data_IF_320999697959
#
_entry.id   IF_320999697959
#
_cell.length_a   1.000
_cell.length_b   1.000
_cell.length_c   1.000
_cell.angle_alpha   90.00
_cell.angle_beta   90.00
_cell.angle_gamma   90.00
#
_symmetry.space_group_name_H-M   'P 1'
#
loop_
_entity.id
_entity.type
_entity.pdbx_description
1 polymer ?
#
# COMPACT_ATOMS: atom_id res chain seq x y z
N UNK A 1 47.95 -1.79 16.54
CA UNK A 1 46.71 -2.03 15.56
C UNK A 1 45.53 -1.86 16.35
N UNK A 2 44.56 -1.01 16.42
CA UNK A 2 43.34 -1.02 16.93
C UNK A 2 42.25 -2.49 16.14
N UNK A 3 42.30 -3.08 17.09
CA UNK A 3 41.20 -4.03 16.75
C UNK A 3 39.70 -3.66 16.72
N UNK A 4 39.30 -3.20 15.56
CA UNK A 4 37.53 -2.45 15.48
C UNK A 4 37.20 -3.79 15.42
N UNK A 5 36.77 -4.12 16.96
CA UNK A 5 35.58 -5.49 16.51
C UNK A 5 34.85 -4.81 15.69
N UNK A 6 34.08 -5.68 14.35
CA UNK A 6 33.26 -5.91 14.10
C UNK A 6 32.01 -5.82 14.36
N UNK A 7 30.97 -4.25 14.14
CA UNK A 7 29.75 -4.19 14.96
C UNK A 7 29.09 -5.60 14.47
N UNK A 8 28.05 -6.05 15.93
CA UNK A 8 27.37 -7.20 15.36
C UNK A 8 26.41 -6.91 14.63
N UNK A 9 25.52 -5.98 14.92
CA UNK A 9 24.51 -5.32 14.04
C UNK A 9 24.57 -3.91 13.71
N UNK A 10 24.48 -3.62 12.44
CA UNK A 10 24.13 -2.03 11.20
C UNK A 10 22.53 -2.20 11.44
N UNK A 11 22.63 -0.86 12.03
CA UNK A 11 21.26 -0.22 11.91
C UNK A 11 20.93 0.73 11.01
N UNK A 12 20.30 0.54 9.66
CA UNK A 12 20.22 2.05 8.56
C UNK A 12 18.37 2.31 9.11
N UNK A 13 18.56 3.34 9.54
CA UNK A 13 17.68 4.81 9.59
C UNK A 13 17.16 5.64 8.43
N UNK A 14 16.45 5.29 7.52
CA UNK A 14 16.21 5.69 6.41
C UNK A 14 15.70 6.90 6.66
N UNK A 15 15.67 8.28 6.49
CA UNK A 15 15.03 9.61 7.10
C UNK A 15 14.68 10.83 5.99
N UNK A 16 13.76 11.27 5.92
CA UNK A 16 13.06 12.16 5.06
C UNK A 16 11.91 12.97 5.69
N UNK A 17 12.42 14.51 6.15
CA UNK A 17 11.54 14.91 6.48
C UNK A 17 10.35 14.51 7.83
N UNK A 18 11.01 13.87 9.07
CA UNK A 18 10.83 13.33 10.24
C UNK A 18 10.79 13.70 11.37
N UNK A 19 11.18 15.08 11.77
CA UNK A 19 11.48 15.77 12.86
C UNK A 19 10.53 15.47 14.41
N UNK A 20 9.67 15.39 13.78
CA UNK A 20 8.69 15.07 14.74
C UNK A 20 8.61 13.38 15.51
N UNK A 21 9.12 12.44 14.83
CA UNK A 21 9.25 11.58 15.08
C UNK A 21 10.99 10.96 15.84
N UNK A 22 12.03 11.37 14.67
CA UNK A 22 13.32 11.02 14.83
C UNK A 22 13.88 11.09 15.75
N UNK A 23 13.50 11.22 16.92
CA UNK A 23 14.21 11.30 18.26
C UNK A 23 13.61 10.59 19.06
N UNK A 24 12.56 10.15 19.23
CA UNK A 24 11.86 8.91 19.87
C UNK A 24 13.00 7.87 18.83
N UNK A 25 12.64 7.73 17.46
CA UNK A 25 13.40 6.43 16.74
C UNK A 25 14.99 6.39 17.79
N UNK A 26 15.54 7.33 17.41
CA UNK A 26 17.16 7.35 17.84
C UNK A 26 17.27 6.67 18.85
N UNK A 27 16.48 7.08 19.83
CA UNK A 27 16.58 7.32 21.23
C UNK A 27 16.51 5.55 21.49
N UNK A 28 15.35 5.36 20.70
CA UNK A 28 15.06 3.80 20.99
C UNK A 28 16.29 2.75 20.68
N UNK A 29 16.68 3.64 19.39
CA UNK A 29 18.05 2.42 19.01
C UNK A 29 19.05 2.76 19.83
N UNK A 30 19.79 4.00 20.71
CA UNK A 30 20.50 3.85 21.09
C UNK A 30 20.81 3.76 22.97
N UNK A 31 19.57 3.18 23.23
CA UNK A 31 19.19 2.70 24.61
C UNK A 31 18.92 1.04 24.24
N UNK A 32 19.80 0.69 22.93
CA UNK A 32 19.69 -0.74 22.81
C UNK A 32 20.82 -1.44 24.07
N UNK A 33 20.10 -2.85 24.46
CA UNK A 33 20.98 -3.43 25.42
C UNK A 33 21.90 -4.39 24.96
N UNK A 34 22.25 -4.04 23.57
CA UNK A 34 23.38 -4.64 22.40
C UNK A 34 24.04 -4.01 22.10
N UNK A 35 25.05 -3.60 22.86
CA UNK A 35 26.28 -2.12 22.97
C UNK A 35 27.09 -1.84 21.88
N UNK A 36 27.47 -3.35 21.00
CA UNK A 36 28.37 -3.50 19.86
C UNK A 36 27.51 -3.59 18.67
N UNK A 37 26.93 -2.22 18.36
CA UNK A 37 25.85 -1.79 17.13
C UNK A 37 26.24 -0.68 16.43
N UNK A 38 26.38 -0.24 15.22
CA UNK A 38 26.72 0.89 14.10
C UNK A 38 25.50 1.29 14.06
N UNK A 39 24.61 3.04 13.35
CA UNK A 39 23.70 3.42 13.52
C UNK A 39 23.96 4.10 12.43
N UNK A 40 23.53 3.58 11.34
CA UNK A 40 23.71 4.56 9.90
C UNK A 40 22.37 5.60 9.50
N UNK A 41 22.85 6.62 9.77
CA UNK A 41 20.99 7.66 9.50
C UNK A 41 21.32 8.14 7.88
N UNK A 42 20.53 7.72 7.17
CA UNK A 42 21.07 7.72 6.15
C UNK A 42 19.59 8.84 5.66
N UNK A 43 20.15 9.91 5.68
CA UNK A 43 19.26 10.94 5.17
C UNK A 43 19.02 11.58 3.90
N UNK A 44 17.84 11.90 3.30
CA UNK A 44 17.72 12.00 1.92
C UNK A 44 17.34 14.17 2.54
N UNK A 45 18.59 14.78 2.47
CA UNK A 45 18.64 16.51 2.41
C UNK A 45 16.81 17.23 3.66
N UNK A 46 16.90 16.71 4.51
CA UNK A 46 15.66 16.95 5.15
C UNK A 46 15.68 18.31 5.06
N UNK A 47 14.86 18.94 5.47
CA UNK A 47 14.62 20.67 5.42
C UNK A 47 13.37 20.99 6.33
N UNK A 48 13.42 20.05 7.32
CA UNK A 48 12.43 20.07 8.50
C UNK A 48 13.00 20.35 10.18
N UNK A 49 14.50 20.23 9.72
CA UNK A 49 15.33 19.78 10.95
C UNK A 49 15.55 18.44 11.37
N UNK A 50 14.98 17.66 10.81
CA UNK A 50 15.91 16.30 10.68
C UNK A 50 17.04 16.04 10.94
N UNK A 51 17.83 16.32 9.71
CA UNK A 51 18.98 16.47 9.50
C UNK A 51 19.60 17.02 10.63
N UNK A 52 19.50 18.20 11.41
CA UNK A 52 20.06 19.43 12.53
C UNK A 52 20.15 18.51 13.66
N UNK A 53 18.83 17.41 13.72
CA UNK A 53 18.61 16.49 15.08
C UNK A 53 19.54 15.86 14.56
N UNK A 54 19.72 14.69 13.66
CA UNK A 54 20.63 13.77 13.56
C UNK A 54 22.19 13.98 13.37
N UNK A 55 22.54 15.12 13.02
CA UNK A 55 23.78 15.62 12.82
C UNK A 55 24.26 16.05 14.83
N UNK A 56 23.46 16.22 15.45
CA UNK A 56 23.67 16.35 16.65
C UNK A 56 23.95 15.78 17.82
N UNK A 57 22.93 14.47 17.14
CA UNK A 57 22.81 12.65 17.80
C UNK A 57 24.48 12.10 17.42
N UNK A 58 24.83 12.38 16.18
CA UNK A 58 26.41 12.28 15.85
C UNK A 58 27.79 12.55 16.23
N UNK A 59 27.43 13.71 16.89
CA UNK A 59 28.41 14.70 17.81
C UNK A 59 28.40 13.83 19.44
N UNK A 60 27.30 13.54 19.99
CA UNK A 60 27.14 12.57 21.03
C UNK A 60 27.61 11.34 21.28
N UNK A 61 27.39 10.92 20.27
CA UNK A 61 27.19 9.00 20.20
C UNK A 61 28.34 8.51 19.16
N UNK A 62 29.48 7.81 19.09
CA UNK A 62 30.03 7.53 18.19
C UNK A 62 30.10 6.53 17.62
N UNK A 63 28.69 5.75 18.08
CA UNK A 63 28.06 4.65 17.31
C UNK A 63 27.38 4.57 16.00
N UNK A 64 26.87 6.15 16.01
CA UNK A 64 25.66 6.87 15.14
C UNK A 64 26.89 8.06 14.04
N UNK A 65 26.63 7.47 12.59
CA UNK A 65 27.07 8.25 11.45
C UNK A 65 26.04 8.47 10.78
N UNK A 66 25.57 10.03 10.01
CA UNK A 66 24.68 10.46 9.35
C UNK A 66 25.67 10.96 8.14
N UNK A 67 24.80 10.16 7.13
CA UNK A 67 25.17 10.09 5.60
C UNK A 67 23.91 10.60 4.57
N UNK A 68 24.29 11.50 3.93
CA UNK A 68 23.98 12.54 3.05
C UNK A 68 23.45 11.86 2.04
N UNK A 69 21.90 11.19 1.85
CA UNK A 69 21.20 10.39 0.09
C UNK A 69 21.41 11.93 -0.59
N UNK A 70 21.63 11.66 -1.77
CA UNK A 70 21.86 12.94 -2.89
C UNK A 70 20.64 12.42 -4.16
N UNK A 71 19.94 11.29 -3.15
CA UNK A 71 18.33 10.95 -3.79
C UNK A 71 17.19 10.71 -2.73
N UNK A 72 16.13 11.55 -2.93
CA UNK A 72 15.10 11.08 -2.52
C UNK A 72 14.11 9.77 -2.94
N UNK A 73 14.72 9.24 -2.55
CA UNK A 73 14.35 7.37 -2.80
C UNK A 73 15.10 6.39 -1.76
N UNK A 74 13.32 6.15 -1.14
CA UNK A 74 14.08 4.95 0.02
C UNK A 74 14.88 3.91 -0.12
N UNK A 75 14.62 3.45 -1.52
CA UNK A 75 15.58 2.51 -2.02
C UNK A 75 16.81 2.71 -2.46
N UNK A 76 17.63 3.43 -2.76
CA UNK A 76 18.34 4.17 -2.83
C UNK A 76 19.18 4.80 -1.23
N UNK A 77 18.36 5.05 -0.32
CA UNK A 77 19.01 5.28 0.86
C UNK A 77 19.40 3.99 1.63
N UNK A 78 18.59 2.87 1.85
CA UNK A 78 18.77 1.37 2.08
C UNK A 78 19.84 0.96 1.31
N UNK A 79 19.76 0.84 -0.06
CA UNK A 79 21.48 0.64 -0.81
C UNK A 79 22.66 1.31 -0.49
N UNK A 80 22.13 2.69 -0.15
CA UNK A 80 24.14 3.11 0.68
C UNK A 80 23.79 2.93 2.42
N UNK A 81 22.89 1.89 2.49
CA UNK A 81 22.89 1.91 4.01
C UNK A 81 23.40 0.23 3.78
N UNK A 82 23.19 0.00 3.30
CA UNK A 82 23.61 -1.35 2.95
C UNK A 82 25.45 -2.07 2.42
N UNK A 83 25.29 -0.81 2.00
CA UNK A 83 27.06 -0.96 1.24
C UNK A 83 27.81 -0.56 2.34
N UNK A 84 27.17 1.00 3.02
CA UNK A 84 28.13 1.58 4.02
C UNK A 84 28.07 0.68 5.36
N UNK A 85 27.84 -0.28 5.91
CA UNK A 85 27.22 -1.11 6.89
C UNK A 85 28.32 -1.36 7.14
N UNK A 86 29.00 -2.10 8.37
CA UNK A 86 30.06 -2.95 8.53
C UNK A 86 29.97 -4.15 9.63
N UNK A 87 28.10 -4.58 9.81
CA UNK A 87 27.81 -5.19 11.25
C UNK A 87 28.36 -6.63 10.47
N UNK A 88 28.28 -7.75 11.09
CA UNK A 88 27.86 -8.86 11.02
C UNK A 88 26.38 -9.25 10.02
N UNK A 89 25.57 -8.43 11.20
CA UNK A 89 23.97 -8.10 10.44
C UNK A 89 23.80 -6.87 10.47
N UNK A 90 22.46 -6.69 9.32
CA UNK A 90 21.70 -5.59 9.11
C UNK A 90 20.26 -5.38 9.76
N UNK A 91 20.38 -4.31 10.74
CA UNK A 91 19.25 -4.19 11.06
C UNK A 91 18.04 -2.77 10.27
N UNK A 92 17.24 -2.87 10.19
CA UNK A 92 15.95 -1.32 9.80
C UNK A 92 15.22 -0.64 11.06
N UNK A 93 15.16 0.79 10.92
CA UNK A 93 14.43 0.95 11.63
C UNK A 93 13.98 2.26 10.96
N UNK A 94 12.79 2.28 10.43
CA UNK A 94 12.11 3.32 10.28
C UNK A 94 12.14 4.76 10.70
N UNK A 95 12.28 5.82 10.49
CA UNK A 95 12.30 7.22 11.17
C UNK A 95 11.12 7.78 12.23
N UNK A 96 10.30 6.99 11.63
CA UNK A 96 9.10 7.59 12.83
C UNK A 96 8.65 6.33 12.97
N UNK A 97 9.45 4.97 13.05
CA UNK A 97 9.08 3.97 14.38
C UNK A 97 9.78 4.23 15.55
N UNK A 98 9.80 3.18 16.56
CA UNK A 98 10.40 2.79 17.48
C UNK A 98 10.60 1.22 18.04
N UNK A 99 11.86 0.96 18.56
CA UNK A 99 11.85 -0.47 18.85
C UNK A 99 11.99 -0.72 20.65
N UNK A 100 11.80 -1.66 20.96
CA UNK A 100 11.89 -1.90 22.38
C UNK A 100 13.61 -2.31 22.81
N UNK A 101 13.98 -2.07 23.79
CA UNK A 101 15.58 -2.23 24.20
C UNK A 101 16.12 -3.40 24.41
N UNK A 102 15.66 -4.32 23.97
CA UNK A 102 15.89 -5.61 23.93
C UNK A 102 16.04 -6.66 22.33
N UNK A 103 15.70 -5.52 21.71
CA UNK A 103 15.48 -5.94 20.42
C UNK A 103 16.61 -7.09 19.93
N UNK A 104 17.75 -5.71 19.09
CA UNK A 104 18.89 -6.74 18.54
C UNK A 104 19.98 -7.31 19.54
N UNK A 105 19.71 -7.23 20.62
CA UNK A 105 20.11 -8.10 21.56
C UNK A 105 19.72 -9.80 21.54
N UNK A 106 18.08 -9.83 21.73
CA UNK A 106 17.64 -10.83 20.82
C UNK A 106 17.30 -11.78 19.83
N UNK A 107 17.68 -10.80 18.90
CA UNK A 107 17.50 -11.29 17.76
C UNK A 107 18.71 -11.78 17.36
N UNK A 108 20.34 -11.04 17.39
CA UNK A 108 21.64 -11.40 17.69
C UNK A 108 21.67 -13.10 18.05
N UNK A 109 21.09 -12.99 19.34
CA UNK A 109 21.29 -14.44 20.21
C UNK A 109 20.80 -15.51 19.53
N UNK A 110 19.72 -15.56 19.19
CA UNK A 110 19.08 -16.48 18.17
C UNK A 110 19.66 -16.50 17.05
N UNK A 111 20.01 -15.86 15.97
CA UNK A 111 21.01 -15.35 14.95
C UNK A 111 22.09 -16.32 15.15
N UNK A 112 22.99 -15.93 16.16
CA UNK A 112 24.14 -16.83 16.14
C UNK A 112 23.83 -18.69 17.00
N UNK A 113 23.22 -18.22 17.80
CA UNK A 113 23.20 -20.00 18.24
C UNK A 113 22.71 -20.70 17.35
N UNK A 114 21.45 -20.55 16.78
CA UNK A 114 20.96 -21.11 15.51
C UNK A 114 21.93 -21.43 14.09
N UNK A 115 22.59 -20.35 14.14
CA UNK A 115 23.38 -19.79 12.39
C UNK A 115 22.43 -19.96 11.81
N UNK A 116 21.78 -18.72 11.85
CA UNK A 116 20.61 -18.03 10.94
C UNK A 116 20.99 -16.72 9.91
N UNK A 117 20.81 -16.72 8.41
CA UNK A 117 20.41 -15.76 8.21
C UNK A 117 19.90 -14.59 8.15
N UNK A 118 18.89 -14.67 8.55
CA UNK A 118 17.05 -14.08 9.28
C UNK A 118 16.98 -14.58 10.05
N UNK A 119 16.47 -13.35 10.90
CA UNK A 119 15.77 -14.00 12.14
C UNK A 119 14.78 -12.55 12.27
N UNK A 120 13.69 -12.88 12.08
CA UNK A 120 12.29 -12.03 12.09
C UNK A 120 11.60 -12.61 13.64
N UNK A 121 11.36 -11.24 14.59
CA UNK A 121 9.98 -11.33 15.65
C UNK A 121 8.74 -10.58 15.13
N UNK A 122 7.95 -11.04 15.88
CA UNK A 122 6.70 -10.19 15.72
C UNK A 122 6.26 -8.78 16.33
N UNK A 123 5.61 -7.86 15.81
CA UNK A 123 5.73 -6.42 16.06
C UNK A 123 4.18 -5.82 16.85
N UNK A 124 4.67 -4.76 17.33
CA UNK A 124 3.33 -3.94 17.54
C UNK A 124 2.88 -2.79 16.25
N UNK A 125 1.55 -3.08 16.08
CA UNK A 125 0.94 -1.66 15.61
C UNK A 125 0.49 -0.69 16.40
N UNK A 126 0.99 0.50 16.51
CA UNK A 126 0.43 1.91 17.52
C UNK A 126 0.33 2.56 16.81
N UNK A 127 -1.05 2.90 17.42
CA UNK A 127 -1.92 4.25 16.75
C UNK A 127 -2.66 5.04 17.81
N UNK A 128 -2.45 6.46 17.87
CA UNK A 128 -3.51 7.36 18.68
C UNK A 128 -3.51 6.85 20.42
N UNK A 129 -2.21 6.30 20.86
CA UNK A 129 -2.22 5.91 22.14
C UNK A 129 -2.65 4.10 22.48
N UNK A 130 -2.97 3.44 21.44
CA UNK A 130 -3.44 2.02 21.58
C UNK A 130 -2.45 1.33 20.68
N UNK A 131 -2.20 0.28 21.01
CA UNK A 131 -1.01 -1.11 20.80
C UNK A 131 -1.61 -2.05 20.42
N UNK A 132 -1.23 -2.67 19.72
CA UNK A 132 -2.02 -3.76 18.92
C UNK A 132 -1.38 -4.74 18.45
N UNK A 133 -0.81 -6.59 19.18
CA UNK A 133 0.12 -7.29 18.95
C UNK A 133 -0.01 -7.79 17.55
N UNK A 134 1.03 -8.18 17.11
CA UNK A 134 0.40 -9.09 15.57
C UNK A 134 1.51 -9.94 15.06
N UNK A 135 1.10 -11.12 15.25
CA UNK A 135 2.48 -12.17 14.92
C UNK A 135 2.48 -12.09 13.58
N UNK A 136 4.01 -12.25 13.16
CA UNK A 136 4.59 -11.97 11.63
C UNK A 136 4.18 -13.17 10.61
N UNK A 137 4.21 -14.09 11.63
CA UNK A 137 3.54 -15.34 10.76
C UNK A 137 1.83 -15.52 11.22
N UNK A 138 1.01 -15.69 10.02
CA UNK A 138 -0.58 -15.97 9.76
C UNK A 138 -0.95 -17.13 9.06
N UNK A 139 -2.15 -17.19 9.42
CA UNK A 139 -2.84 -18.22 8.57
C UNK A 139 -2.31 -19.89 8.74
N UNK A 140 -2.71 -19.76 10.21
CA UNK A 140 -2.19 -21.69 10.21
C UNK A 140 -0.18 -22.03 9.85
N UNK A 141 0.60 -20.84 10.63
CA UNK A 141 1.86 -21.19 10.00
C UNK A 141 2.47 -20.68 11.15
N UNK A 142 1.96 -20.97 12.13
CA UNK A 142 1.96 -20.32 14.00
C UNK A 142 3.00 -21.79 14.16
N UNK A 143 3.27 -23.05 13.66
CA UNK A 143 3.93 -24.22 13.69
C UNK A 143 5.40 -23.71 12.91
N UNK A 144 5.70 -23.10 12.63
CA UNK A 144 6.90 -22.48 11.75
C UNK A 144 7.89 -21.83 12.88
N UNK A 145 6.91 -21.06 13.63
CA UNK A 145 7.55 -20.64 14.98
C UNK A 145 9.01 -21.40 15.45
N UNK A 146 9.98 -20.59 16.06
CA UNK A 146 11.01 -21.48 16.54
C UNK A 146 11.75 -22.41 15.80
N UNK A 147 11.78 -22.43 14.51
CA UNK A 147 12.52 -23.50 13.87
C UNK A 147 13.35 -22.88 12.78
N UNK A 148 14.25 -24.07 11.89
CA UNK A 148 14.94 -23.06 10.60
C UNK A 148 14.50 -23.21 9.72
N UNK A 149 13.85 -22.67 9.36
CA UNK A 149 13.39 -22.51 7.90
C UNK A 149 13.79 -22.47 6.64
N UNK A 150 13.11 -22.75 5.55
CA UNK A 150 13.73 -21.53 4.04
C UNK A 150 12.74 -22.25 3.32
N UNK A 151 12.17 -21.21 1.53
CA UNK A 151 11.19 -21.93 0.88
C UNK A 151 11.26 -22.78 0.36
N UNK A 152 12.28 -23.67 0.10
CA UNK A 152 12.31 -25.16 -0.49
C UNK A 152 11.56 -26.43 0.79
N UNK A 153 11.79 -25.75 1.77
CA UNK A 153 11.49 -26.58 3.13
C UNK A 153 10.07 -26.22 3.59
N UNK A 154 9.47 -25.31 3.48
CA UNK A 154 8.27 -24.80 3.74
C UNK A 154 8.02 -23.46 2.78
N UNK A 155 7.08 -23.56 1.81
CA UNK A 155 6.41 -22.40 0.72
C UNK A 155 5.50 -21.32 2.14
N UNK A 156 4.63 -21.88 2.92
CA UNK A 156 4.17 -21.05 3.80
C UNK A 156 4.98 -19.96 4.09
N UNK A 157 6.18 -19.56 4.25
CA UNK A 157 6.65 -18.71 4.55
C UNK A 157 6.75 -17.15 3.88
N UNK A 158 6.42 -17.28 2.28
CA UNK A 158 5.63 -16.36 1.02
C UNK A 158 4.86 -16.60 1.20
N UNK A 159 3.51 -16.81 2.00
CA UNK A 159 2.13 -17.37 1.79
C UNK A 159 1.62 -16.85 3.25
N UNK A 160 2.31 -16.87 4.39
CA UNK A 160 1.75 -16.88 5.61
C UNK A 160 2.39 -15.50 6.31
N UNK A 161 3.63 -15.13 5.73
CA UNK A 161 4.42 -14.33 6.41
C UNK A 161 4.57 -12.73 5.85
N UNK A 162 4.32 -11.75 7.06
CA UNK A 162 4.38 -10.19 6.41
C UNK A 162 5.73 -10.25 5.96
N UNK A 163 5.84 -9.50 5.30
CA UNK A 163 6.56 -8.78 4.00
C UNK A 163 7.40 -7.65 4.96
N UNK A 164 7.42 -7.11 5.93
CA UNK A 164 7.32 -6.50 7.06
C UNK A 164 9.17 -5.93 6.88
N UNK A 165 10.38 -5.76 6.83
CA UNK A 165 11.33 -5.75 6.81
C UNK A 165 11.91 -5.17 8.38
N UNK A 166 11.46 -4.16 8.89
CA UNK A 166 12.30 -3.80 9.93
C UNK A 166 12.23 -4.44 11.05
N UNK A 167 11.32 -5.90 11.23
CA UNK A 167 11.28 -6.74 12.59
C UNK A 167 12.27 -7.83 12.47
N UNK A 168 13.28 -7.33 11.95
CA UNK A 168 14.31 -8.55 11.81
C UNK A 168 15.95 -7.73 11.92
N UNK A 169 16.59 -9.01 11.46
CA UNK A 169 17.83 -9.10 11.24
C UNK A 169 18.09 -10.10 10.07
N UNK A 170 19.00 -9.10 8.89
CA UNK A 170 19.55 -9.86 8.07
C UNK A 170 21.56 -9.91 7.82
N UNK A 171 21.79 -11.73 7.65
CA UNK A 171 23.16 -11.83 7.55
C UNK A 171 23.57 -10.44 6.79
N UNK A 172 24.88 -9.76 6.92
CA UNK A 172 25.49 -8.81 5.63
C UNK A 172 25.95 -9.28 4.80
N UNK A 173 26.08 -10.72 4.91
CA UNK A 173 27.51 -11.68 4.07
C UNK A 173 26.10 -11.82 2.48
N UNK A 174 24.94 -12.49 3.19
CA UNK A 174 23.90 -13.03 2.09
C UNK A 174 23.03 -12.01 1.36
N UNK A 175 22.87 -10.51 2.11
CA UNK A 175 22.83 -9.41 1.24
C UNK A 175 23.90 -9.35 -0.09
N UNK A 176 25.36 -8.91 0.63
CA UNK A 176 25.97 -8.43 -0.71
C UNK A 176 26.76 -9.56 -1.37
N UNK A 177 27.08 -10.60 -0.95
CA UNK A 177 26.86 -11.77 -1.63
C UNK A 177 25.66 -12.28 -3.18
N UNK A 178 24.86 -12.09 -2.75
CA UNK A 178 23.90 -11.79 -3.73
C UNK A 178 23.14 -10.73 -4.34
N UNK A 179 23.92 -9.79 -4.01
CA UNK A 179 23.76 -8.34 -4.90
C UNK A 179 22.05 -7.83 -4.67
N UNK A 180 21.45 -8.05 -3.48
CA UNK A 180 20.31 -7.72 -3.25
C UNK A 180 20.43 -6.43 -2.93
N UNK A 181 19.49 -5.75 -3.44
CA UNK A 181 19.26 -4.19 -3.28
C UNK A 181 17.40 -3.97 -3.46
N UNK A 182 17.54 -2.77 -3.46
CA UNK A 182 16.02 -2.23 -3.52
C UNK A 182 15.92 -1.51 -4.47
N UNK A 183 14.56 -1.72 -5.14
CA UNK A 183 13.92 -0.60 -6.49
C UNK A 183 14.62 0.73 -6.35
N UNK A 184 15.56 1.60 -6.76
CA UNK A 184 15.67 3.14 -6.57
C UNK A 184 14.59 3.84 -7.11
N UNK A 185 13.46 3.76 -7.57
CA UNK A 185 12.46 4.80 -7.42
C UNK A 185 12.14 5.78 -6.86
N UNK A 186 11.78 6.85 -7.13
CA UNK A 186 11.84 7.95 -6.41
C UNK A 186 10.62 8.00 -5.20
N UNK A 187 10.76 8.40 -3.87
CA UNK A 187 10.07 8.15 -2.74
C UNK A 187 10.37 6.96 -1.98
N UNK A 188 9.13 7.16 -1.13
CA UNK A 188 9.41 5.38 -0.58
C UNK A 188 7.86 4.85 -0.67
N UNK A 189 7.28 4.07 -1.20
CA UNK A 189 6.48 2.90 -1.44
C UNK A 189 6.93 1.35 -2.55
N UNK A 190 6.24 0.46 -1.74
CA UNK A 190 6.37 -0.63 -2.33
C UNK A 190 8.08 -1.63 -2.55
N UNK A 191 9.12 -0.97 -2.57
CA UNK A 191 10.72 -0.87 -2.12
C UNK A 191 10.66 -2.09 -1.18
N UNK A 192 9.99 -2.20 -0.15
CA UNK A 192 9.95 -3.20 0.88
C UNK A 192 9.70 -4.64 0.76
N UNK A 193 8.90 -5.11 -0.77
CA UNK A 193 8.32 -5.88 -1.37
C UNK A 193 9.69 -6.46 -1.90
N UNK A 194 10.53 -5.96 -2.87
CA UNK A 194 11.17 -6.37 -3.27
C UNK A 194 12.37 -7.24 -2.71
N UNK A 195 12.98 -5.85 -1.68
CA UNK A 195 13.56 -6.11 -0.40
C UNK A 195 13.27 -7.76 -0.18
N UNK A 196 12.23 -8.07 0.60
CA UNK A 196 11.75 -9.23 1.62
C UNK A 196 11.41 -10.44 0.36
N UNK A 197 10.94 -10.17 -0.92
CA UNK A 197 11.01 -11.32 -1.63
C UNK A 197 12.49 -12.01 -1.94
N UNK A 198 13.18 -10.70 -2.27
CA UNK A 198 14.81 -11.51 -2.87
C UNK A 198 15.45 -12.39 -1.60
N UNK A 199 15.41 -11.81 -0.18
CA UNK A 199 16.02 -12.19 0.68
C UNK A 199 15.52 -13.41 1.20
N UNK A 200 14.39 -13.95 0.98
CA UNK A 200 13.50 -14.87 1.02
C UNK A 200 13.37 -16.09 0.37
N UNK A 201 13.87 -15.36 -1.22
CA UNK A 201 13.95 -16.40 -2.31
C UNK A 201 15.70 -17.40 -2.10
N UNK A 202 16.68 -16.06 -1.46
CA UNK A 202 17.78 -16.70 -1.43
C UNK A 202 18.51 -16.81 -0.18
N UNK A 203 17.81 -16.60 0.76
CA UNK A 203 18.47 -17.25 2.39
C UNK A 203 17.82 -19.01 2.55
N UNK A 204 19.02 -19.42 2.67
CA UNK A 204 19.12 -20.54 3.42
C UNK A 204 18.44 -21.05 4.74
N UNK A 205 18.50 -20.10 5.87
CA UNK A 205 18.11 -20.06 6.88
C UNK A 205 17.26 -19.01 7.25
N UNK A 206 16.03 -19.25 7.62
CA UNK A 206 14.91 -17.89 7.89
C UNK A 206 14.91 -18.63 9.43
N UNK A 207 14.62 -17.92 10.27
CA UNK A 207 13.78 -18.08 12.08
C UNK A 207 12.87 -17.46 12.15
N UNK A 208 11.57 -17.36 12.99
CA UNK A 208 10.53 -16.58 12.83
C UNK A 208 10.48 -16.71 14.63
N UNK A 209 10.46 -15.81 15.60
CA UNK A 209 10.16 -15.86 17.05
C UNK A 209 9.14 -14.80 17.41
N UNK A 210 8.12 -15.79 18.43
CA UNK A 210 6.95 -14.88 18.81
C UNK A 210 7.08 -14.18 19.86
N UNK A 211 7.90 -13.23 19.29
CA UNK A 211 8.32 -12.24 20.60
C UNK A 211 8.27 -10.61 20.11
N UNK A 212 7.69 -9.76 20.29
CA UNK A 212 7.12 -8.28 19.47
C UNK A 212 8.66 -7.41 19.95
N UNK A 213 9.07 -7.00 18.93
CA UNK A 213 10.17 -5.77 19.53
C UNK A 213 9.46 -4.39 18.69
N UNK A 214 9.48 -4.34 17.51
CA UNK A 214 9.13 -3.47 16.66
C UNK A 214 7.86 -2.49 17.12
N UNK A 215 7.85 -1.27 16.84
CA UNK A 215 6.65 -0.79 17.38
C UNK A 215 6.28 -0.08 15.96
N UNK A 216 5.37 -0.11 15.05
CA UNK A 216 5.13 0.59 13.62
C UNK A 216 3.86 1.17 13.85
N UNK A 217 4.39 2.62 13.45
CA UNK A 217 3.45 3.61 13.84
C UNK A 217 2.38 3.92 12.30
N UNK A 218 0.86 4.08 13.26
CA UNK A 218 -0.11 3.98 12.12
C UNK A 218 -0.52 5.51 11.87
N UNK A 219 -0.57 6.39 12.84
CA UNK A 219 -1.06 7.43 12.77
C UNK A 219 -0.06 8.81 12.47
N UNK A 220 1.03 8.51 11.87
CA UNK A 220 1.65 9.53 10.75
C UNK A 220 0.75 10.46 9.73
N UNK A 221 0.36 11.42 9.53
CA UNK A 221 -0.38 11.95 8.53
C UNK A 221 0.41 11.45 7.22
N UNK A 222 1.42 11.95 7.14
CA UNK A 222 2.66 11.48 5.71
C UNK A 222 3.11 10.65 5.49
N UNK A 223 2.31 9.73 6.24
CA UNK A 223 3.11 8.06 5.71
C UNK A 223 2.50 7.79 4.52
N UNK A 224 3.66 7.42 3.78
CA UNK A 224 3.63 6.86 2.63
C UNK A 224 2.23 5.97 1.66
N UNK A 225 1.75 4.96 2.85
CA UNK A 225 0.30 4.58 2.51
C UNK A 225 -1.05 5.03 2.35
N UNK A 226 -0.57 6.33 2.77
CA UNK A 226 -1.97 7.49 2.65
C UNK A 226 -1.83 7.73 1.55
N UNK A 227 -1.03 7.88 0.57
CA UNK A 227 -1.14 8.80 -0.58
C UNK A 227 -1.62 7.95 -1.97
N UNK A 228 -2.67 9.15 -2.43
CA UNK A 228 -3.54 8.70 -3.26
C UNK A 228 -2.82 8.73 -4.96
N UNK A 229 -1.63 9.68 -4.65
CA UNK A 229 -1.31 9.87 -5.92
C UNK A 229 -0.21 8.82 -6.13
N UNK A 230 0.20 7.63 -5.79
CA UNK A 230 1.21 6.69 -6.04
C UNK A 230 0.82 5.17 -6.80
N UNK A 231 0.16 5.79 -7.97
CA UNK A 231 -0.48 5.18 -9.09
C UNK A 231 0.18 3.89 -9.44
N UNK A 232 1.58 3.96 -9.99
CA UNK A 232 2.06 2.98 -10.30
C UNK A 232 3.38 1.92 -9.87
N UNK A 233 3.54 2.65 -8.85
CA UNK A 233 4.75 1.97 -7.94
C UNK A 233 4.70 0.75 -7.34
N UNK A 234 3.17 0.11 -7.47
CA UNK A 234 3.51 -1.02 -6.87
C UNK A 234 3.56 -2.11 -8.47
N UNK A 235 3.10 -1.54 -9.55
CA UNK A 235 3.63 -2.01 -11.15
C UNK A 235 5.05 -2.45 -11.35
N UNK A 236 5.99 -0.93 -10.78
CA UNK A 236 7.47 -0.68 -11.15
C UNK A 236 8.12 -1.78 -9.92
N UNK A 237 7.33 -2.01 -8.69
CA UNK A 237 8.35 -2.87 -8.15
C UNK A 237 8.19 -4.70 -8.49
N UNK A 238 7.04 -4.51 -8.78
CA UNK A 238 6.58 -6.06 -9.46
C UNK A 238 7.36 -6.55 -10.47
N UNK A 239 7.18 -5.56 -11.27
CA UNK A 239 8.31 -5.69 -12.72
C UNK A 239 10.00 -6.07 -12.14
N UNK A 240 10.34 -5.13 -11.30
CA UNK A 240 11.24 -5.77 -10.50
C UNK A 240 11.79 -6.46 -9.92
N UNK A 241 10.56 -7.15 -9.09
CA UNK A 241 10.70 -8.45 -8.53
C UNK A 241 11.02 -9.98 -9.41
N UNK A 242 9.99 -9.56 -10.91
CA UNK A 242 9.85 -10.20 -11.91
C UNK A 242 11.43 -10.45 -13.07
N UNK A 243 12.28 -9.09 -12.59
CA UNK A 243 13.39 -8.83 -13.28
C UNK A 243 14.77 -9.67 -12.69
N UNK A 244 14.27 -9.52 -11.09
CA UNK A 244 15.18 -10.47 -10.46
C UNK A 244 15.06 -12.24 -10.72
N UNK A 245 13.69 -12.55 -10.84
CA UNK A 245 13.01 -14.15 -10.73
C UNK A 245 13.41 -14.53 -12.30
N UNK A 246 13.76 -13.77 -13.16
CA UNK A 246 14.31 -14.19 -14.69
C UNK A 246 16.11 -14.06 -15.10
N UNK A 247 16.74 -13.47 -13.80
CA UNK A 247 18.10 -13.66 -13.33
C UNK A 247 18.19 -15.35 -12.52
N UNK A 248 17.37 -15.69 -12.32
CA UNK A 248 17.36 -16.79 -11.48
C UNK A 248 16.48 -17.95 -11.84
N UNK A 249 16.93 -18.47 -12.96
CA UNK A 249 15.72 -19.43 -13.54
C UNK A 249 15.04 -20.77 -12.85
N UNK A 250 16.33 -21.41 -12.03
CA UNK A 250 15.88 -22.27 -10.91
C UNK A 250 14.99 -21.78 -10.00
N UNK A 251 14.88 -20.66 -9.26
CA UNK A 251 13.78 -19.91 -8.17
C UNK A 251 12.83 -19.82 -9.33
N UNK A 252 12.43 -19.37 -10.58
CA UNK A 252 11.32 -18.56 -11.26
C UNK A 252 10.37 -19.02 -11.27
N UNK A 253 10.46 -20.77 -12.05
CA UNK A 253 9.56 -21.92 -11.86
C UNK A 253 8.60 -22.10 -10.76
N UNK A 254 9.36 -21.78 -9.23
CA UNK A 254 8.63 -21.77 -8.03
C UNK A 254 7.89 -20.92 -7.61
N UNK A 255 8.28 -20.04 -7.67
CA UNK A 255 8.23 -18.65 -7.02
C UNK A 255 7.47 -17.36 -8.14
N UNK A 256 7.56 -17.61 -9.16
CA UNK A 256 6.88 -16.41 -10.40
C UNK A 256 5.06 -16.57 -10.09
N UNK A 257 4.64 -17.82 -9.54
CA UNK A 257 2.95 -17.56 -9.61
C UNK A 257 3.04 -17.09 -7.99
N UNK A 258 4.18 -17.20 -7.07
CA UNK A 258 3.85 -16.70 -5.68
C UNK A 258 4.00 -15.24 -6.02
N UNK A 259 5.00 -14.96 -6.26
CA UNK A 259 5.37 -13.36 -7.47
C UNK A 259 3.76 -13.17 -7.48
N UNK A 260 3.23 -13.49 -8.36
CA UNK A 260 1.96 -13.00 -9.12
C UNK A 260 0.74 -12.84 -8.27
N UNK A 261 0.64 -13.53 -7.16
CA UNK A 261 -0.14 -14.03 -5.85
C UNK A 261 -0.17 -12.55 -5.19
N UNK A 262 0.83 -12.07 -4.60
CA UNK A 262 1.53 -10.98 -4.11
C UNK A 262 1.47 -9.47 -4.53
N UNK A 263 1.59 -9.47 -6.22
CA UNK A 263 0.97 -8.51 -7.19
C UNK A 263 -0.27 -8.24 -7.33
N UNK A 264 -1.54 -9.29 -7.37
CA UNK A 264 -2.63 -9.14 -7.17
C UNK A 264 -2.88 -8.25 -5.69
N UNK A 265 -2.41 -8.70 -4.44
CA UNK A 265 -2.90 -8.00 -3.47
C UNK A 265 -2.67 -6.90 -3.31
N UNK A 266 -1.29 -6.42 -3.64
CA UNK A 266 -0.82 -5.08 -4.15
C UNK A 266 -1.74 -4.19 -4.68
N UNK A 267 -2.17 -4.87 -6.16
CA UNK A 267 -2.72 -4.11 -6.85
C UNK A 267 -4.13 -3.73 -6.45
N UNK A 268 -4.89 -5.07 -5.65
CA UNK A 268 -6.37 -4.41 -4.89
C UNK A 268 -6.18 -3.34 -4.09
N UNK A 269 -4.85 -3.75 -3.29
CA UNK A 269 -4.79 -2.10 -2.29
C UNK A 269 -4.30 -1.14 -2.76
N UNK A 270 -3.63 -1.04 -4.08
CA UNK A 270 -3.68 -0.25 -4.32
C UNK A 270 -4.74 0.79 -5.32
N UNK A 271 -5.54 -0.05 -6.20
CA UNK A 271 -7.18 0.21 -6.30
C UNK A 271 -7.87 0.61 -5.40
N UNK A 272 -7.81 -0.03 -4.24
CA UNK A 272 -8.53 1.33 -2.94
C UNK A 272 -8.33 2.54 -2.65
N UNK A 273 -6.67 2.60 -2.64
CA UNK A 273 -6.21 4.01 -2.19
C UNK A 273 -6.26 4.82 -3.17
N UNK A 274 -5.20 4.95 -4.06
CA UNK A 274 -5.61 5.53 -5.43
C UNK A 274 -7.30 6.63 -5.51
N UNK A 275 -6.46 8.05 -5.75
CA UNK A 275 -7.89 8.77 -6.19
C UNK A 275 -8.44 8.35 -7.34
N UNK A 276 -10.20 8.22 -7.23
CA UNK A 276 -10.70 7.82 -8.24
C UNK A 276 -10.55 7.96 -9.73
N UNK A 277 -9.47 9.61 -10.34
CA UNK A 277 -9.44 9.88 -11.57
C UNK A 277 -8.22 8.81 -11.91
N UNK A 278 -7.66 7.99 -11.32
CA UNK A 278 -6.88 7.23 -11.80
C UNK A 278 -6.96 5.95 -11.88
N UNK A 279 -7.87 5.40 -11.44
CA UNK A 279 -8.43 3.57 -11.08
C UNK A 279 -8.51 3.31 -12.46
N UNK A 280 -9.30 3.72 -13.71
CA UNK A 280 -9.29 3.25 -14.63
C UNK A 280 -8.23 2.89 -15.32
N UNK A 281 -7.36 4.05 -15.74
CA UNK A 281 -5.87 3.66 -15.82
C UNK A 281 -5.18 2.99 -15.61
N UNK A 282 -4.83 2.87 -14.16
CA UNK A 282 -4.56 2.01 -13.37
C UNK A 282 -4.86 0.31 -13.46
N UNK A 283 -6.42 0.55 -13.88
CA UNK A 283 -6.80 -0.88 -14.64
C UNK A 283 -6.68 -1.55 -15.73
N UNK A 284 -6.24 -0.69 -16.30
CA UNK A 284 -5.61 -0.76 -17.96
C UNK A 284 -3.79 -1.39 -17.38
N UNK A 285 -3.45 -0.96 -16.57
CA UNK A 285 -2.19 -1.23 -16.69
C UNK A 285 -1.90 -2.46 -16.14
N UNK A 286 -3.00 -3.18 -15.00
CA UNK A 286 -3.29 -4.18 -14.69
C UNK A 286 -3.62 -5.12 -15.63
N UNK A 287 -4.44 -4.94 -16.41
CA UNK A 287 -5.23 -6.06 -17.30
C UNK A 287 -3.78 -6.25 -18.21
N UNK A 288 -3.15 -5.46 -18.54
CA UNK A 288 -1.79 -5.32 -19.43
C UNK A 288 -0.73 -6.49 -18.66
N UNK A 289 -0.84 -6.26 -17.54
CA UNK A 289 0.31 -7.14 -16.45
C UNK A 289 -0.36 -8.83 -16.40
N UNK A 290 -1.35 -8.84 -15.82
CA UNK A 290 -1.75 -9.71 -15.70
C UNK A 290 -2.48 -10.78 -16.59
N UNK A 291 -2.68 -10.24 -18.31
CA UNK A 291 -2.67 -10.89 -19.71
C UNK A 291 -0.96 -11.59 -20.13
N UNK A 292 0.26 -10.49 -19.32
CA UNK A 292 1.03 -10.74 -19.60
C UNK A 292 1.83 -12.34 -18.65
N UNK A 293 0.97 -12.11 -17.56
CA UNK A 293 1.80 -13.42 -16.27
C UNK A 293 1.09 -14.45 -17.31
N UNK A 294 -0.62 -14.76 -17.21
CA UNK A 294 -1.51 -15.97 -18.32
C UNK A 294 -1.08 -16.63 -19.58
N UNK A 295 -0.22 -15.61 -20.18
CA UNK A 295 0.53 -16.00 -21.53
C UNK A 295 1.90 -16.66 -21.19
N UNK A 296 2.62 -16.31 -20.47
CA UNK A 296 3.83 -16.33 -19.86
C UNK A 296 3.77 -17.71 -18.57
N UNK A 297 2.31 -18.23 -18.31
CA UNK A 297 2.28 -19.33 -17.40
C UNK A 297 2.49 -19.25 -16.07
N UNK A 298 2.35 -17.96 -15.70
CA UNK A 298 3.14 -17.28 -14.49
C UNK A 298 2.27 -17.50 -13.30
N UNK A 299 1.29 -17.99 -12.94
CA UNK A 299 -0.03 -18.10 -12.61
C UNK A 299 -0.43 -19.46 -12.50
N UNK A 300 -0.76 -19.96 -10.93
CA UNK A 300 -0.98 -20.92 -10.49
C UNK A 300 -2.44 -20.53 -9.26
N UNK A 301 -3.65 -20.61 -10.47
CA UNK A 301 -4.45 -20.83 -9.75
C UNK A 301 -5.20 -21.30 -8.13
N UNK A 302 -4.16 -22.22 -7.76
CA UNK A 302 -4.45 -23.19 -6.58
C UNK A 302 -4.00 -21.68 -5.26
N UNK A 303 -3.25 -20.95 -5.79
CA UNK A 303 -2.60 -20.29 -4.68
C UNK A 303 -4.10 -18.95 -4.45
N UNK A 304 -4.91 -18.55 -5.38
CA UNK A 304 -6.22 -17.41 -5.40
C UNK A 304 -7.15 -18.38 -5.10
N UNK A 305 -8.17 -17.64 -3.94
CA UNK A 305 -9.79 -17.88 -4.20
C UNK A 305 -10.56 -17.67 -5.46
N UNK A 306 -10.94 -18.43 -5.58
CA UNK A 306 -12.30 -18.15 -6.49
C UNK A 306 -12.72 -16.99 -6.23
N UNK A 307 -12.81 -16.07 -5.53
CA UNK A 307 -13.47 -14.59 -5.76
C UNK A 307 -12.41 -13.92 -6.68
N UNK A 308 -11.26 -13.67 -6.22
CA UNK A 308 -10.08 -13.44 -6.86
C UNK A 308 -9.91 -13.69 -8.15
N UNK A 309 -9.92 -15.50 -8.58
CA UNK A 309 -9.87 -15.39 -10.22
C UNK A 309 -11.04 -14.82 -11.13
N UNK A 310 -12.20 -14.50 -9.96
CA UNK A 310 -12.69 -13.85 -11.59
C UNK A 310 -12.83 -12.28 -11.53
N UNK A 311 -12.01 -11.84 -10.56
CA UNK A 311 -11.76 -10.52 -10.67
C UNK A 311 -10.69 -10.08 -11.53
N UNK A 312 -10.05 -11.06 -11.91
CA UNK A 312 -8.56 -11.20 -12.43
C UNK A 312 -9.17 -11.49 -13.97
N UNK A 313 -9.68 -12.57 -14.29
CA UNK A 313 -10.52 -12.41 -15.38
C UNK A 313 -11.43 -11.59 -15.87
N UNK A 314 -11.90 -11.03 -15.13
CA UNK A 314 -12.75 -9.87 -15.32
C UNK A 314 -11.91 -8.56 -16.32
N UNK A 315 -11.11 -8.07 -14.95
CA UNK A 315 -10.23 -6.95 -15.33
C UNK A 315 -9.47 -7.06 -16.93
N UNK A 316 -8.63 -8.52 -16.98
CA UNK A 316 -8.23 -9.37 -18.21
C UNK A 316 -8.98 -9.07 -19.58
N UNK A 317 -10.06 -9.41 -19.10
CA UNK A 317 -11.14 -9.59 -20.45
C UNK A 317 -11.18 -8.03 -20.62
N UNK A 318 -12.06 -7.59 -19.37
CA UNK A 318 -12.47 -5.87 -19.93
C UNK A 318 -12.44 -4.46 -19.07
N UNK A 319 -11.35 -4.18 -18.65
CA UNK A 319 -10.53 -3.46 -17.66
C UNK A 319 -11.90 -2.18 -17.54
N UNK A 320 -12.37 -1.89 -18.41
CA UNK A 320 -13.30 -0.49 -18.35
C UNK A 320 -14.79 -0.80 -17.73
N UNK A 321 -14.83 -2.66 -18.58
CA UNK A 321 -16.64 -2.95 -17.53
C UNK A 321 -15.88 -3.43 -15.73
N UNK A 322 -15.14 -3.51 -16.15
CA UNK A 322 -14.84 -4.07 -14.30
C UNK A 322 -15.20 -2.58 -13.69
N UNK A 323 -14.01 -1.59 -13.75
CA UNK A 323 -14.16 -0.52 -13.26
C UNK A 323 -15.40 0.04 -13.08
N UNK A 324 -16.20 -0.01 -14.00
CA UNK A 324 -18.23 0.28 -13.97
C UNK A 324 -18.39 -0.42 -12.81
N UNK A 325 -18.15 -1.53 -13.22
CA UNK A 325 -18.91 -2.72 -11.84
C UNK A 325 -18.42 -2.30 -10.35
N UNK A 326 -17.32 -2.45 -10.36
CA UNK A 326 -16.26 -1.73 -9.29
C UNK A 326 -16.82 -0.44 -8.60
N UNK A 327 -16.84 0.52 -9.37
CA UNK A 327 -17.49 1.97 -8.80
C UNK A 327 -19.01 1.94 -8.15
N UNK A 328 -19.47 1.30 -8.84
CA UNK A 328 -21.14 0.98 -8.72
C UNK A 328 -21.33 0.30 -7.34
N UNK A 329 -20.14 -0.62 -6.90
CA UNK A 329 -20.60 -1.58 -5.47
C UNK A 329 -19.71 -0.28 -4.33
N UNK A 330 -18.23 0.48 -5.02
CA UNK A 330 -17.50 1.52 -4.24
C UNK A 330 -18.67 2.80 -3.86
N UNK A 331 -19.20 3.30 -4.62
CA UNK A 331 -20.17 4.64 -4.23
C UNK A 331 -21.63 4.34 -3.64
N UNK A 332 -21.97 2.99 -3.06
CA UNK A 332 -22.97 2.89 -2.29
C UNK A 332 -24.42 3.51 -3.07
N UNK A 333 -24.44 3.76 -4.63
CA UNK A 333 -24.67 4.57 -5.28
C UNK A 333 -26.42 3.62 -5.26
N UNK A 334 -25.98 1.83 -5.81
CA UNK A 334 -26.87 0.78 -5.67
C UNK A 334 -28.05 1.21 -4.65
N UNK A 335 -27.34 1.08 -3.65
CA UNK A 335 -27.88 0.92 -2.05
C UNK A 335 -29.23 1.70 -2.18
N UNK A 336 -28.48 3.28 -1.94
CA UNK A 336 -29.41 4.64 -1.98
C UNK A 336 -30.93 4.41 -2.79
N UNK A 337 -30.32 4.07 -4.55
CA UNK A 337 -31.43 4.11 -5.29
C UNK A 337 -32.53 2.89 -4.73
N UNK A 338 -32.03 1.71 -4.65
CA UNK A 338 -32.48 0.91 -4.63
C UNK A 338 -33.65 0.72 -3.35
N UNK A 339 -33.44 1.82 -2.22
CA UNK A 339 -33.98 1.27 -1.10
C UNK A 339 -34.78 2.99 -0.83
N UNK A 340 -35.25 3.65 -1.88
CA UNK A 340 -35.96 4.68 -1.92
C UNK A 340 -36.19 5.45 -3.38
N UNK A 341 -37.47 5.61 -3.60
CA UNK A 341 -38.68 6.38 -4.77
C UNK A 341 -37.84 7.35 -5.16
N UNK A 342 -38.23 8.50 -3.36
CA UNK A 342 -37.18 9.80 -3.58
C UNK A 342 -35.88 9.94 -3.62
N UNK A 343 -34.99 8.63 -3.42
CA UNK A 343 -33.50 9.49 -3.89
C UNK A 343 -33.54 9.24 -5.36
N UNK A 344 -34.20 8.62 -5.95
CA UNK A 344 -34.65 8.21 -7.52
C UNK A 344 -35.27 9.19 -8.34
N UNK A 345 -36.25 10.08 -7.35
CA UNK A 345 -36.45 11.63 -8.47
C UNK A 345 -35.35 12.78 -7.88
N UNK A 346 -34.46 12.46 -7.11
CA UNK A 346 -33.49 13.41 -6.70
C UNK A 346 -32.17 12.94 -7.24
N UNK A 347 -31.91 11.44 -7.83
CA UNK A 347 -30.97 11.37 -9.08
C UNK A 347 -31.47 11.60 -10.17
N UNK A 348 -32.19 12.32 -10.49
CA UNK A 348 -32.45 12.36 -11.84
C UNK A 348 -32.17 13.82 -12.45
N UNK A 349 -31.26 13.85 -13.72
CA UNK A 349 -30.99 15.01 -14.31
C UNK A 349 -31.62 16.87 -14.00
N UNK A 350 -33.16 16.38 -14.35
CA UNK A 350 -34.03 17.22 -13.74
C UNK A 350 -33.75 18.02 -12.42
N UNK A 351 -33.80 17.24 -11.27
CA UNK A 351 -33.70 17.71 -10.13
C UNK A 351 -32.17 18.19 -9.91
N UNK A 352 -31.49 17.37 -10.28
CA UNK A 352 -29.92 18.11 -10.31
C UNK A 352 -29.15 19.18 -10.69
N UNK A 353 -30.06 19.54 -11.81
CA UNK A 353 -29.99 20.99 -12.64
C UNK A 353 -30.87 21.64 -12.09
N UNK A 354 -32.34 21.42 -11.64
CA UNK A 354 -32.98 22.37 -10.38
C UNK A 354 -32.51 22.65 -9.55
N UNK A 355 -31.74 22.32 -8.79
CA UNK A 355 -30.80 22.54 -7.71
C UNK A 355 -29.98 23.37 -7.81
N UNK A 356 -29.52 23.31 -9.26
CA UNK A 356 -27.76 24.18 -9.27
C UNK A 356 -28.43 25.80 -9.73
N UNK A 357 -29.75 25.96 -10.53
CA UNK A 357 -30.67 26.91 -10.93
C UNK A 357 -30.80 27.61 -9.31
N UNK A 358 -31.56 27.27 -8.54
CA UNK A 358 -32.05 27.67 -7.20
C UNK A 358 -30.93 28.14 -6.71
N UNK A 359 -29.82 27.65 -6.37
CA UNK A 359 -28.64 28.08 -5.36
C UNK A 359 -27.69 29.07 -6.58
N UNK A 360 -28.48 29.67 -7.20
CA UNK A 360 -27.79 31.24 -8.32
C UNK A 360 -28.00 32.17 -7.66
N UNK A 361 -27.17 32.46 -6.15
CA UNK A 361 -27.93 33.44 -5.51
C UNK A 361 -26.63 35.09 -5.21
N UNK A 362 -26.17 34.46 -6.67
CA UNK A 362 -25.58 35.65 -6.30
C UNK A 362 -24.35 36.23 -7.94
N UNK A 363 -23.68 37.14 -8.16
CA UNK A 363 -23.21 37.26 -9.29
C UNK A 363 -21.62 36.16 -9.87
N UNK A 364 -21.31 35.85 -8.88
CA UNK A 364 -20.04 34.49 -8.71
C UNK A 364 -20.78 33.35 -9.08
N UNK A 365 -21.80 33.19 -8.39
CA UNK A 365 -22.76 31.71 -8.92
C UNK A 365 -22.78 31.43 -9.63
N UNK A 366 -24.01 32.67 -11.29
CA UNK A 366 -23.71 32.88 -12.36
C UNK A 366 -22.67 32.67 -13.12
N UNK A 367 -21.60 33.32 -12.91
CA UNK A 367 -20.37 32.95 -13.73
C UNK A 367 -19.53 31.62 -13.88
N UNK A 368 -19.96 30.91 -12.70
CA UNK A 368 -19.68 29.30 -12.76
C UNK A 368 -20.80 28.32 -12.78
N UNK A 369 -21.30 29.15 -13.15
CA UNK A 369 -22.85 27.69 -13.47
C UNK A 369 -22.98 27.27 -14.86
N UNK A 370 -22.30 28.04 -15.94
CA UNK A 370 -21.82 26.95 -17.27
C UNK A 370 -21.14 25.57 -16.79
N UNK A 371 -19.51 26.33 -15.85
CA UNK A 371 -18.97 24.98 -15.52
C UNK A 371 -19.47 24.11 -14.50
N UNK A 372 -20.06 24.43 -13.67
CA UNK A 372 -20.95 23.58 -12.83
C UNK A 372 -22.04 22.66 -13.75
N UNK A 373 -22.92 23.02 -14.33
CA UNK A 373 -23.79 22.44 -15.15
C UNK A 373 -23.08 21.51 -16.24
N UNK A 374 -22.08 21.53 -16.94
CA UNK A 374 -21.12 21.14 -17.13
C UNK A 374 -20.68 19.62 -16.60
N UNK A 375 -20.36 19.77 -14.99
CA UNK A 375 -19.65 18.99 -14.63
C UNK A 375 -20.85 17.73 -14.21
N UNK A 376 -22.01 18.48 -13.69
CA UNK A 376 -22.99 17.91 -13.23
C UNK A 376 -23.66 16.87 -14.56
N UNK A 377 -23.56 17.42 -15.68
CA UNK A 377 -24.26 16.54 -16.69
C UNK A 377 -23.10 15.34 -17.31
N UNK A 378 -22.01 15.92 -16.64
CA UNK A 378 -20.89 14.98 -17.23
C UNK A 378 -20.96 13.98 -15.69
N UNK A 379 -21.03 14.14 -14.98
CA UNK A 379 -21.20 13.00 -13.60
C UNK A 379 -22.56 12.52 -13.83
N UNK A 380 -23.94 12.91 -14.49
CA UNK A 380 -25.02 12.04 -14.58
C UNK A 380 -24.75 11.13 -15.39
N UNK A 381 -24.06 11.25 -16.95
CA UNK A 381 -23.64 10.28 -17.72
C UNK A 381 -22.68 9.37 -17.54
N UNK A 382 -22.44 9.91 -16.71
CA UNK A 382 -21.17 8.63 -16.07
C UNK A 382 -22.10 7.20 -15.12
N UNK A 383 -22.83 7.72 -14.32
CA UNK A 383 -23.44 7.34 -13.58
C UNK A 383 -24.79 6.56 -14.18
N UNK A 384 -24.97 7.01 -14.73
CA UNK A 384 -26.10 6.09 -15.95
C UNK A 384 -25.67 5.10 -16.93
N UNK A 385 -24.12 5.16 -17.02
CA UNK A 385 -23.36 4.19 -17.77
C UNK A 385 -22.86 2.93 -16.76
N UNK A 386 -22.63 3.47 -15.74
CA UNK A 386 -22.51 2.58 -14.46
C UNK A 386 -23.55 1.75 -14.34
N UNK A 387 -24.73 2.10 -14.38
CA UNK A 387 -25.82 1.65 -13.95
C UNK A 387 -26.12 0.60 -14.85
N UNK A 388 -26.30 1.01 -16.14
CA UNK A 388 -26.77 -0.08 -17.58
C UNK A 388 -25.68 -0.60 -17.14
N UNK A 389 -24.16 -0.74 -17.33
CA UNK A 389 -23.56 -1.79 -17.35
C UNK A 389 -23.77 -2.37 -16.10
N UNK A 390 -24.20 -2.56 -14.57
CA UNK A 390 -24.42 -3.18 -14.19
C UNK A 390 -25.61 -4.00 -14.38
N UNK A 391 -26.64 -3.49 -14.65
CA UNK A 391 -27.92 -4.19 -14.72
C UNK A 391 -27.41 -5.39 -16.30
N UNK A 392 -26.52 -4.98 -16.82
CA UNK A 392 -26.42 -6.01 -18.15
C UNK A 392 -25.98 -7.03 -17.38
N UNK A 393 -24.84 -7.24 -16.99
CA UNK A 393 -24.08 -8.38 -15.90
C UNK A 393 -25.15 -8.83 -14.73
N UNK A 394 -25.64 -7.90 -14.22
CA UNK A 394 -25.97 -8.60 -12.46
C UNK A 394 -28.13 -8.04 -12.68
N UNK A 395 -28.64 -8.29 -13.89
CA UNK A 395 -30.06 -8.43 -13.83
C UNK A 395 -30.73 -8.19 -12.63
N UNK A 396 -30.37 -8.57 -12.07
CA UNK A 396 -31.60 -8.80 -10.44
C UNK A 396 -30.97 -7.27 -9.33
N UNK A 397 -30.29 -6.69 -10.20
CA UNK A 397 -29.70 -5.39 -9.42
C UNK A 397 -30.81 -4.07 -10.37
N UNK A 398 -31.81 -4.40 -11.08
CA UNK A 398 -32.90 -3.87 -11.71
C UNK A 398 -33.56 -3.13 -11.07
N UNK A 399 -33.36 -1.72 -10.99
CA UNK A 399 -34.26 -0.69 -9.92
C UNK A 399 -36.20 -1.19 -10.26
N UNK A 400 -36.57 -1.52 -9.52
CA UNK A 400 -38.19 -1.60 -9.45
C UNK A 400 -38.96 -0.69 -9.75
N UNK A 401 -40.00 -0.69 -10.50
CA UNK A 401 -41.02 -0.01 -11.03
C UNK A 401 -41.17 1.26 -10.22
N UNK A 402 -41.19 2.84 -10.10
CA UNK A 402 -40.98 3.78 -8.75
C UNK A 402 -41.94 3.26 -8.15
N UNK A 403 -43.58 3.01 -8.56
CA UNK A 403 -44.59 2.07 -7.72
C UNK A 403 -44.66 1.94 -6.80
N UNK A 404 -43.40 0.50 -6.87
CA UNK A 404 -43.24 -0.85 -5.74
C UNK A 404 -42.80 -0.18 -4.70
N UNK A 405 -42.19 0.97 -4.36
CA UNK A 405 -41.17 1.42 -3.23
C UNK A 405 -42.47 2.23 -2.50
N UNK A 406 -42.15 1.76 -0.82
CA UNK A 406 -42.95 2.32 0.18
C UNK A 406 -43.27 3.49 0.51
N UNK A 407 -42.34 4.94 -0.11
CA UNK A 407 -41.99 6.13 -0.33
C UNK A 407 -42.18 6.50 -1.62
N UNK A 408 -42.89 6.44 -2.00
CA UNK A 408 -43.85 6.46 -3.33
C UNK A 408 -44.47 7.38 -3.53
N UNK A 409 -45.32 7.76 -2.64
CA UNK A 409 -46.59 9.09 -2.14
C UNK A 409 -45.13 10.47 -2.56
N UNK A 410 -43.97 9.66 -1.48
CA UNK A 410 -43.53 11.16 -1.10
C UNK A 410 -42.33 11.63 -2.40
N UNK A 411 -41.86 10.18 -2.94
CA UNK A 411 -41.32 11.03 -4.50
C UNK A 411 -42.16 11.62 -5.46
N UNK A 412 -43.64 11.58 -5.28
CA UNK A 412 -44.22 12.59 -5.99
C UNK A 412 -44.53 13.49 -5.59
N UNK A 413 -44.57 14.17 -4.15
CA UNK A 413 -44.11 15.42 -3.79
C UNK A 413 -42.86 15.84 -4.63
N UNK A 414 -41.56 15.22 -4.57
CA UNK A 414 -40.52 16.01 -4.82
C UNK A 414 -40.56 16.54 -6.46
N UNK A 415 -41.31 15.37 -7.21
CA UNK A 415 -41.77 16.46 -8.43
C UNK A 415 -42.10 17.30 -8.48
N UNK A 416 -42.94 17.90 -7.48
CA UNK A 416 -43.85 18.96 -7.44
C UNK A 416 -42.61 19.83 -6.94
N UNK A 417 -41.69 20.15 -6.35
CA UNK A 417 -40.43 21.09 -5.77
C UNK A 417 -40.29 21.65 -6.80
N UNK A 418 -39.81 22.95 -6.61
CA UNK A 418 -39.49 24.07 -7.43
C UNK A 418 -38.11 23.76 -8.29
N UNK A 419 -37.27 23.13 -7.66
CA UNK A 419 -35.47 22.65 -8.11
C UNK A 419 -36.14 21.39 -9.09
N UNK A 420 -37.16 20.30 -9.67
CA UNK A 420 -37.41 19.19 -10.25
C UNK A 420 -38.30 20.48 -11.30
N UNK A 421 -38.76 21.16 -11.02
CA UNK A 421 -39.86 21.85 -11.72
C UNK A 421 -38.63 22.69 -12.86
N UNK A 422 -38.11 23.40 -12.84
CA UNK A 422 -36.92 24.27 -13.14
C UNK A 422 -35.98 23.45 -13.75
N UNK A 423 -35.76 22.85 -13.46
CA UNK A 423 -34.48 21.58 -13.70
C UNK A 423 -35.17 21.24 -15.07
N UNK A 424 -36.64 20.37 -15.01
CA UNK A 424 -37.16 19.84 -16.24
C UNK A 424 -37.53 21.06 -16.92
N UNK A 425 -38.10 22.38 -17.00
CA UNK A 425 -38.14 23.54 -17.80
C UNK A 425 -36.78 23.96 -18.47
N UNK A 426 -36.04 23.55 -18.19
CA UNK A 426 -34.28 23.62 -18.30
C UNK A 426 -34.24 22.96 -19.55
N UNK A 427 -34.34 21.52 -19.06
CA UNK A 427 -34.21 20.54 -19.96
C UNK A 427 -34.68 20.26 -21.22
N UNK A 428 -36.17 20.69 -21.36
CA UNK A 428 -36.50 21.51 -22.13
C UNK A 428 -36.83 22.70 -23.26
N UNK A 429 -36.12 23.50 -22.44
CA UNK A 429 -36.02 25.09 -23.24
C UNK A 429 -35.00 25.76 -22.71
N UNK A 430 -33.42 25.01 -23.38
CA UNK A 430 -32.49 25.47 -22.49
C UNK A 430 -32.33 27.00 -22.89
N UNK A 431 -33.02 27.52 -23.78
CA UNK A 431 -32.32 28.62 -24.85
C UNK A 431 -33.43 29.86 -23.41
N UNK A 432 -34.15 29.82 -22.31
CA UNK A 432 -34.94 30.75 -21.74
C UNK A 432 -34.32 30.41 -20.29
N UNK A 433 -33.36 30.16 -20.15
CA UNK A 433 -32.34 30.06 -19.29
C UNK A 433 -30.71 30.98 -19.58
#
# INVERSE_FOLDING_TARGET
MMNYNTPKVSIVVPSLNSISYIRECIDSILNQTLKDIEILCIDANSTDGTLEVLKNYEKKDKRLRVIISDKKSYGYQMNLGIKEAKGEYLGIVESDDYIKTNMYERLYEIAKKNDCEVVKGDFYIFAYGKTEYVNVLRNSCEDIYNYKVNWNKDIRIFLGSDGINPIGIYRLDLLRTNQIKLNETPGASYQDNGLWFQIFALAKSIYFINEAFYMLRRDNPNSSVKSKEKVYCACEEYDFIRDFLKKHPDLEKTLAPICALHRFGNYMFTLERIDERYKLDFLKRFSQDFRKILKDKELDENLFGDGDMKIIYSIVENPENYYFLYMGYCNDMFGKLYFGASERIKWQLSYRIGKLLIDLKNPVQILKFPFKLFLEIKQFKFEQKIYKTTIKFYPNLQLPPLEEYSDYEQALKIKKHLSYILGKSFINNPILF
#
